data_IF_665599715642
#
_entry.id   IF_665599715642
#
_cell.length_a   1.000
_cell.length_b   1.000
_cell.length_c   1.000
_cell.angle_alpha   90.00
_cell.angle_beta   90.00
_cell.angle_gamma   90.00
#
_symmetry.space_group_name_H-M   'P 1'
#
loop_
_entity.id
_entity.type
_entity.pdbx_description
1 polymer ?
#
# COMPACT_ATOMS: atom_id res chain seq x y z
N UNK A 1 -5.59 18.82 -15.47
CA UNK A 1 -6.31 17.87 -15.02
C UNK A 1 -5.77 16.12 -15.32
N UNK A 2 -5.28 15.83 -14.55
CA UNK A 2 -3.93 14.68 -14.84
C UNK A 2 -4.80 13.49 -14.86
N UNK A 3 -5.98 13.35 -14.79
CA UNK A 3 -7.22 11.84 -14.48
C UNK A 3 -7.84 11.88 -15.03
N UNK A 4 -8.82 13.31 -15.04
CA UNK A 4 -10.19 13.27 -16.41
C UNK A 4 -11.24 12.13 -15.47
N UNK A 5 -11.50 11.91 -14.65
CA UNK A 5 -12.01 10.69 -14.25
C UNK A 5 -12.20 11.65 -12.59
N UNK A 6 -13.24 11.44 -12.34
CA UNK A 6 -13.85 11.62 -10.76
C UNK A 6 -13.41 10.77 -9.99
N UNK A 7 -12.49 10.74 -9.27
CA UNK A 7 -11.67 9.45 -8.66
C UNK A 7 -12.07 9.75 -7.12
N UNK A 8 -13.01 9.20 -6.34
CA UNK A 8 -12.95 9.59 -4.75
C UNK A 8 -11.87 8.90 -4.29
N UNK A 9 -11.34 9.98 -3.90
CA UNK A 9 -9.96 10.19 -3.41
C UNK A 9 -10.12 10.29 -1.98
N UNK A 10 -10.23 9.18 -1.12
CA UNK A 10 -10.49 9.35 0.16
C UNK A 10 -8.99 8.83 1.36
N UNK A 11 -8.54 9.98 1.10
CA UNK A 11 -6.65 10.13 2.13
C UNK A 11 -7.32 9.95 4.00
N UNK A 12 -6.78 8.51 4.02
CA UNK A 12 -6.91 8.01 5.77
C UNK A 12 -5.37 8.54 5.76
N UNK A 13 -4.88 8.80 7.19
CA UNK A 13 -3.81 8.67 7.82
C UNK A 13 -3.91 7.93 8.61
N UNK A 14 -3.17 6.52 8.73
CA UNK A 14 -2.74 5.42 9.68
C UNK A 14 -1.85 5.94 10.22
N UNK A 15 -2.21 5.68 11.50
CA UNK A 15 -0.50 5.57 12.50
C UNK A 15 -0.34 4.09 12.64
N UNK A 16 -1.14 3.19 12.31
CA UNK A 16 0.02 1.57 12.49
C UNK A 16 0.28 1.40 11.94
N UNK A 17 0.27 2.32 10.38
CA UNK A 17 1.46 2.18 9.29
C UNK A 17 2.50 2.94 9.79
N UNK A 18 3.66 2.10 9.73
CA UNK A 18 4.80 2.60 10.36
C UNK A 18 5.34 3.55 8.52
N UNK A 19 5.04 3.23 7.97
CA UNK A 19 5.29 4.31 7.00
C UNK A 19 4.98 3.58 5.28
N UNK A 20 5.54 4.37 4.29
CA UNK A 20 4.60 3.72 2.77
C UNK A 20 3.24 4.20 2.78
N UNK A 21 2.71 3.65 1.74
CA UNK A 21 1.29 3.99 1.06
C UNK A 21 0.18 2.80 1.16
N UNK A 22 -0.39 2.65 1.07
CA UNK A 22 -1.96 1.43 0.67
C UNK A 22 -2.89 2.28 -0.08
N UNK A 23 -2.81 1.71 -1.33
CA UNK A 23 -4.10 2.26 -1.79
C UNK A 23 -4.66 1.18 -2.65
N UNK A 24 -6.32 1.79 -2.35
CA UNK A 24 -7.34 0.38 -2.62
C UNK A 24 -8.00 0.93 -4.35
N UNK A 25 -8.78 0.35 -5.17
CA UNK A 25 -9.17 0.92 -6.22
C UNK A 25 -9.92 -0.31 -6.32
N UNK A 26 -11.33 0.06 -6.41
CA UNK A 26 -12.16 -1.00 -5.96
C UNK A 26 -12.22 -2.48 -5.05
N UNK A 27 -12.01 -3.87 -5.77
CA UNK A 27 -11.40 -5.06 -5.26
C UNK A 27 -10.29 -4.93 -4.84
N UNK A 28 -8.71 -4.12 -5.50
CA UNK A 28 -7.90 -4.07 -6.26
C UNK A 28 -6.81 -3.29 -4.98
N UNK A 29 -6.40 -4.06 -3.93
CA UNK A 29 -5.18 -3.83 -3.04
C UNK A 29 -3.72 -3.65 -2.89
N UNK A 30 -3.50 -2.28 -3.40
CA UNK A 30 -1.89 -1.86 -3.78
C UNK A 30 -1.31 -1.73 -2.43
N UNK A 31 -0.59 -2.58 -1.71
CA UNK A 31 0.40 -2.28 -0.82
C UNK A 31 1.91 -2.03 -0.73
N UNK A 32 2.36 -0.74 -0.63
CA UNK A 32 3.79 -0.54 -0.68
C UNK A 32 3.89 0.00 0.56
N UNK A 33 3.61 -0.78 1.68
CA UNK A 33 3.77 -0.03 3.30
C UNK A 33 5.21 -0.87 3.74
N UNK A 34 5.66 -0.53 4.67
CA UNK A 34 7.36 -0.53 4.77
C UNK A 34 7.31 -1.97 5.96
N UNK A 35 5.95 -2.22 6.52
CA UNK A 35 5.73 -3.47 6.95
C UNK A 35 5.39 -4.35 5.93
N UNK A 36 4.91 -4.60 4.96
CA UNK A 36 5.05 -5.13 3.32
C UNK A 36 6.07 -5.62 3.16
N UNK A 37 7.04 -4.57 2.37
CA UNK A 37 8.03 -4.75 2.33
C UNK A 37 9.15 -5.74 2.86
N UNK A 38 8.87 -5.40 4.06
CA UNK A 38 9.61 -6.06 5.53
C UNK A 38 9.61 -7.39 5.07
N UNK A 39 8.32 -7.96 5.61
CA UNK A 39 7.84 -9.07 5.52
C UNK A 39 7.92 -10.28 4.10
N UNK A 40 7.99 -9.36 3.12
CA UNK A 40 8.30 -10.02 1.71
C UNK A 40 10.23 -10.21 1.68
N UNK A 41 10.70 -9.09 2.11
CA UNK A 41 12.22 -9.37 2.48
C UNK A 41 12.64 -10.82 3.67
N UNK A 42 11.86 -10.90 4.77
CA UNK A 42 12.12 -12.17 5.57
C UNK A 42 11.49 -13.40 4.62
N UNK A 43 10.12 -13.46 4.08
CA UNK A 43 9.82 -14.55 3.75
C UNK A 43 11.03 -14.84 2.48
N UNK A 44 11.78 -14.08 1.42
CA UNK A 44 13.38 -14.27 0.90
C UNK A 44 13.96 -15.32 1.45
N UNK A 45 14.29 -14.58 2.45
CA UNK A 45 15.52 -15.56 3.51
C UNK A 45 15.20 -16.64 4.06
N UNK A 46 13.67 -17.16 4.26
CA UNK A 46 12.92 -17.94 4.75
C UNK A 46 13.19 -18.77 3.98
N UNK A 47 12.87 -18.88 2.48
CA UNK A 47 12.82 -20.07 1.85
C UNK A 47 14.80 -19.73 0.47
N UNK A 48 15.28 -19.06 1.43
CA UNK A 48 16.56 -18.90 1.18
C UNK A 48 17.93 -19.96 1.68
#
# INVERSE_FOLDING_TARGET
NILGKETDLTLNVDQSLLGGIRLRIGNILLDASIQNQLQMLRAELMHA
#
